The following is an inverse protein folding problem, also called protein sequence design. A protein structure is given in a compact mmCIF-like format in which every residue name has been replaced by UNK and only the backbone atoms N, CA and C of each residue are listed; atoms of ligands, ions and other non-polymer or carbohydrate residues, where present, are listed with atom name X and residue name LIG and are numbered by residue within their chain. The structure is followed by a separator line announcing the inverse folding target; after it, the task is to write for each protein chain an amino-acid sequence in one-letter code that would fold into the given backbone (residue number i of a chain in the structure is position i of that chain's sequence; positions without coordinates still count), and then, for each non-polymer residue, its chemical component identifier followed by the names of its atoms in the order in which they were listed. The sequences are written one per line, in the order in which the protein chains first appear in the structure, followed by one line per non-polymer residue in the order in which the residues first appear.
data_IF_108803138892
#
_entry.id   IF_108803138892
#
_cell.length_a   1.000
_cell.length_b   1.000
_cell.length_c   1.000
_cell.angle_alpha   90.00
_cell.angle_beta   90.00
_cell.angle_gamma   90.00
#
_symmetry.space_group_name_H-M   'P 1'
#
loop_
_entity.id
_entity.type
_entity.pdbx_description
1 polymer ?
#
# COMPACT_ATOMS: atom_id res chain seq x y z
N UNK A 1 11.67 0.33 -17.83
CA UNK A 1 12.39 0.97 -16.78
C UNK A 1 13.57 0.86 -17.17
N UNK A 2 14.36 -0.03 -16.43
CA UNK A 2 16.18 -0.06 -16.22
C UNK A 2 17.02 0.78 -17.12
N UNK A 3 16.53 0.89 -18.86
CA UNK A 3 17.39 1.71 -19.30
C UNK A 3 16.68 3.13 -19.04
N UNK A 4 16.02 3.53 -18.75
CA UNK A 4 15.55 5.12 -18.08
C UNK A 4 15.96 5.09 -17.41
N UNK A 5 16.31 4.14 -16.25
CA UNK A 5 17.16 4.86 -14.66
C UNK A 5 18.63 5.02 -15.12
N UNK A 6 19.08 3.82 -16.02
CA UNK A 6 20.30 4.20 -16.61
C UNK A 6 20.80 5.48 -17.38
N UNK A 7 19.72 5.78 -18.34
CA UNK A 7 19.81 7.10 -18.74
C UNK A 7 20.07 8.66 -18.11
N UNK A 8 19.27 8.48 -16.86
CA UNK A 8 18.73 9.72 -16.19
C UNK A 8 19.84 9.50 -15.25
N UNK A 9 20.63 8.20 -14.49
CA UNK A 9 21.52 8.01 -13.26
C UNK A 9 21.17 7.96 -11.99
N UNK A 10 21.66 8.25 -11.02
CA UNK A 10 21.36 7.83 -9.73
C UNK A 10 20.00 8.70 -9.06
N UNK A 11 19.70 9.56 -9.61
CA UNK A 11 18.78 10.34 -9.07
C UNK A 11 17.41 10.21 -9.83
N UNK A 12 17.08 9.02 -10.73
CA UNK A 12 16.08 9.01 -11.33
C UNK A 12 14.98 8.54 -10.49
N UNK A 13 13.90 9.29 -9.84
CA UNK A 13 12.81 9.06 -9.00
C UNK A 13 12.19 7.81 -9.77
N UNK A 14 11.74 6.54 -9.51
CA UNK A 14 10.94 5.47 -9.72
C UNK A 14 9.90 5.15 -8.58
N UNK A 15 8.60 5.82 -9.08
CA UNK A 15 7.54 5.57 -8.26
C UNK A 15 6.46 4.86 -8.78
N UNK A 16 5.76 3.72 -8.31
CA UNK A 16 4.38 3.10 -8.26
C UNK A 16 3.22 3.09 -7.62
N UNK A 17 2.05 3.51 -8.70
CA UNK A 17 0.52 3.73 -7.67
C UNK A 17 -0.41 2.91 -8.31
N UNK A 18 0.08 1.30 -8.17
CA UNK A 18 -1.15 0.14 -8.59
C UNK A 18 -1.97 -0.06 -7.30
N UNK A 19 -3.53 -0.47 -8.25
CA UNK A 19 -4.39 -0.80 -7.31
C UNK A 19 -4.04 -2.04 -6.30
N UNK A 20 -4.60 -2.28 -5.35
CA UNK A 20 -4.63 -3.28 -4.37
C UNK A 20 -5.30 -4.73 -5.30
N UNK A 21 -6.10 -4.70 -6.41
CA UNK A 21 -6.34 -6.13 -7.06
C UNK A 21 -4.89 -6.36 -8.09
N UNK A 22 -3.66 -5.75 -8.36
CA UNK A 22 -2.31 -6.03 -8.98
C UNK A 22 -1.54 -6.24 -8.40
N UNK A 23 -1.74 -6.29 -6.77
CA UNK A 23 -0.82 -6.79 -5.62
C UNK A 23 -1.28 -7.12 -5.10
N UNK A 24 -2.05 -7.30 -3.66
CA UNK A 24 -2.22 -7.70 -2.35
C UNK A 24 -3.42 -8.97 -3.07
N UNK A 25 -4.54 -8.56 -3.90
CA UNK A 25 -4.62 -10.02 -4.17
C UNK A 25 -3.90 -11.07 -4.53
N UNK A 26 -2.87 -10.55 -5.07
CA UNK A 26 -1.51 -11.85 -5.29
C UNK A 26 -1.81 -12.56 -4.40
N UNK A 27 -1.80 -12.68 -3.22
CA UNK A 27 -2.13 -13.40 -1.92
C UNK A 27 -3.09 -14.53 -2.33
N UNK A 28 -3.92 -14.61 -2.68
CA UNK A 28 -5.29 -15.22 -3.10
C UNK A 28 -5.24 -15.55 -4.30
N UNK A 29 -5.21 -14.74 -5.47
CA UNK A 29 -5.07 -15.21 -6.66
C UNK A 29 -4.23 -14.46 -7.47
N UNK A 30 -3.40 -15.42 -8.07
CA UNK A 30 -2.49 -14.86 -9.31
C UNK A 30 -2.77 -15.52 -10.61
N UNK A 31 -2.63 -14.73 -11.75
CA UNK A 31 -3.06 -14.94 -13.11
C UNK A 31 -4.38 -15.86 -12.94
N UNK A 32 -4.64 -16.37 -14.26
CA UNK A 32 -5.55 -17.07 -14.51
C UNK A 32 -5.78 -18.23 -13.84
N UNK A 33 -4.55 -18.23 -12.29
CA UNK A 33 -5.08 -19.45 -11.44
C UNK A 33 -5.05 -20.93 -11.99
N UNK A 34 -4.49 -21.84 -11.50
CA UNK A 34 -4.37 -23.55 -11.97
C UNK A 34 -5.12 -24.37 -12.98
N UNK A 35 -6.58 -23.38 -12.58
CA UNK A 35 -7.59 -24.12 -13.69
C UNK A 35 -8.76 -23.01 -14.52
N UNK A 36 -7.71 -21.82 -14.82
CA UNK A 36 -8.11 -20.68 -15.50
C UNK A 36 -9.17 -20.09 -15.14
N UNK A 37 -10.16 -20.27 -14.18
CA UNK A 37 -11.08 -19.58 -13.67
C UNK A 37 -10.92 -18.16 -12.74
N UNK A 38 -9.58 -17.48 -12.81
CA UNK A 38 -9.43 -16.38 -11.93
C UNK A 38 -8.68 -15.41 -12.44
N UNK A 39 -9.07 -14.03 -12.28
CA UNK A 39 -9.07 -12.84 -13.71
C UNK A 39 -7.80 -12.84 -13.72
N UNK A 40 -7.00 -12.77 -15.03
CA UNK A 40 -5.70 -12.87 -15.48
C UNK A 40 -4.52 -11.85 -15.08
N UNK A 41 -5.73 -10.98 -14.32
CA UNK A 41 -4.85 -9.64 -14.14
C UNK A 41 -4.05 -9.37 -12.51
N UNK A 42 -5.10 -10.44 -11.51
CA UNK A 42 -4.75 -10.98 -10.33
C UNK A 42 -3.20 -10.71 -9.90
N UNK A 43 -2.77 -10.17 -8.83
CA UNK A 43 -1.51 -9.89 -8.63
C UNK A 43 -0.54 -9.50 -10.33
N UNK A 44 -1.07 -9.03 -11.07
CA UNK A 44 -0.13 -8.69 -12.18
C UNK A 44 0.92 -7.65 -12.01
N UNK A 45 1.25 -6.59 -11.33
CA UNK A 45 1.91 -5.65 -11.10
C UNK A 45 3.14 -6.72 -9.89
N UNK A 46 2.92 -8.18 -9.12
CA UNK A 46 3.96 -8.27 -8.41
C UNK A 46 5.29 -8.74 -8.95
N UNK A 47 5.59 -8.85 -10.03
CA UNK A 47 6.59 -9.33 -11.12
C UNK A 47 7.11 -8.19 -11.14
N UNK A 48 6.53 -6.96 -12.00
CA UNK A 48 7.50 -5.15 -11.78
C UNK A 48 7.58 -4.81 -10.45
N UNK A 49 6.99 -5.25 -9.63
CA UNK A 49 7.38 -4.79 -8.57
C UNK A 49 9.13 -5.09 -7.84
N UNK A 50 8.94 -6.99 -8.19
CA UNK A 50 10.10 -7.57 -7.90
C UNK A 50 11.28 -6.91 -8.50
N UNK A 51 10.88 -7.04 -10.11
CA UNK A 51 11.94 -6.95 -10.83
C UNK A 51 12.81 -5.51 -10.91
N UNK A 52 12.24 -4.70 -10.16
CA UNK A 52 12.28 -3.29 -9.97
C UNK A 52 12.95 -3.05 -8.36
N UNK A 53 12.80 -3.48 -7.72
CA UNK A 53 12.48 -3.04 -6.36
C UNK A 53 13.76 -2.39 -6.00
N UNK A 54 15.08 -3.09 -6.42
CA UNK A 54 16.28 -2.26 -6.51
C UNK A 54 16.75 -1.12 -6.54
N UNK A 55 15.63 -0.85 -7.52
CA UNK A 55 15.49 0.93 -8.48
C UNK A 55 14.81 1.31 -7.97
N UNK A 56 13.14 0.92 -7.02
CA UNK A 56 12.10 1.99 -6.57
C UNK A 56 12.23 2.57 -5.61
N UNK A 57 12.01 4.11 -5.69
CA UNK A 57 12.08 4.98 -4.97
C UNK A 57 10.44 4.73 -3.79
N UNK A 58 9.55 4.44 -4.42
CA UNK A 58 8.33 4.88 -3.74
C UNK A 58 7.20 4.10 -4.25
N UNK A 59 6.72 2.86 -3.91
CA UNK A 59 5.62 2.43 -3.86
C UNK A 59 4.37 2.71 -3.15
N UNK A 60 3.42 3.29 -3.76
CA UNK A 60 2.27 3.73 -2.57
C UNK A 60 1.34 2.92 -3.64
N UNK A 61 0.12 1.58 -2.97
CA UNK A 61 -0.31 1.17 -3.41
C UNK A 61 -1.93 1.88 -3.43
N UNK A 62 -2.94 2.08 -3.87
CA UNK A 62 -3.92 2.84 -4.03
C UNK A 62 -4.73 1.94 -3.01
N UNK A 63 -5.34 2.30 -1.71
CA UNK A 63 -5.82 1.71 -0.45
C UNK A 63 -7.16 2.08 -0.89
N UNK A 64 -7.91 2.75 -2.00
CA UNK A 64 -9.04 3.05 -2.10
C UNK A 64 -9.46 2.38 -3.54
N UNK A 65 -10.86 2.90 -3.81
CA UNK A 65 -11.64 1.74 -5.18
C UNK A 65 -11.61 0.82 -5.01
N UNK A 66 -10.94 -0.25 -3.79
CA UNK A 66 -10.73 -1.43 -3.85
C UNK A 66 -11.95 -2.73 -3.09
N UNK A 67 -12.28 -3.60 -3.67
CA UNK A 67 -12.76 -4.61 -3.20
C UNK A 67 -12.32 -5.08 -2.40
N UNK A 68 -12.81 -6.38 -0.84
CA UNK A 68 -11.74 -6.74 0.04
C UNK A 68 -10.98 -7.10 -0.06
N UNK A 69 -9.70 -7.26 0.57
CA UNK A 69 -8.76 -8.25 0.31
C UNK A 69 -8.63 -9.13 1.47
N UNK A 70 -7.79 -10.45 1.54
CA UNK A 70 -7.35 -11.07 2.65
C UNK A 70 -6.57 -10.72 2.49
N UNK A 71 -6.39 -10.02 4.23
CA UNK A 71 -5.10 -9.92 4.71
C UNK A 71 -4.37 -11.42 5.27
N UNK A 72 -2.89 -10.79 5.45
CA UNK A 72 -1.78 -12.34 6.15
C UNK A 72 -2.60 -13.02 7.49
N UNK A 73 -3.43 -12.59 8.58
CA UNK A 73 -4.56 -13.29 9.00
C UNK A 73 -5.40 -13.88 8.57
N UNK A 74 -5.41 -14.07 6.84
CA UNK A 74 -6.42 -15.05 6.70
C UNK A 74 -7.87 -14.51 7.00
N UNK A 75 -8.07 -13.12 7.14
CA UNK A 75 -9.71 -12.38 7.10
C UNK A 75 -9.38 -11.25 5.99
N UNK A 76 -10.85 -11.31 5.21
CA UNK A 76 -10.56 -10.25 4.79
C UNK A 76 -11.07 -9.03 5.46
N UNK A 77 -10.38 -7.77 4.84
CA UNK A 77 -10.34 -6.10 5.25
C UNK A 77 -11.25 -5.61 3.91
N UNK A 78 -11.84 -4.94 4.39
CA UNK A 78 -12.47 -3.47 3.30
C UNK A 78 -11.90 -1.90 3.74
N UNK A 79 -11.65 -1.85 2.31
CA UNK A 79 -11.13 0.38 2.10
C UNK A 79 -11.82 1.00 3.42
N UNK A 80 -11.69 2.00 3.91
CA UNK A 80 -12.24 3.01 3.97
C UNK A 80 -12.14 3.10 5.92
N UNK A 81 -11.06 2.33 6.39
CA UNK A 81 -10.24 2.34 7.50
C UNK A 81 -8.83 1.81 8.15
N UNK A 82 -8.70 2.34 9.41
CA UNK A 82 -6.87 2.08 9.54
C UNK A 82 -6.82 0.43 9.33
N UNK A 83 -7.70 -0.37 9.79
CA UNK A 83 -7.29 -1.67 9.89
C UNK A 83 -6.66 -2.02 8.13
N UNK A 84 -7.67 -1.87 7.69
CA UNK A 84 -7.01 -1.53 6.32
C UNK A 84 -6.18 -1.10 5.62
N UNK A 85 -5.60 -0.17 5.62
CA UNK A 85 -4.07 0.33 5.87
C UNK A 85 -2.91 -0.45 6.45
N UNK A 86 -3.55 -0.32 7.61
CA UNK A 86 -2.52 -1.72 8.49
C UNK A 86 -2.30 -2.87 7.93
N UNK A 87 -3.58 -3.33 7.19
CA UNK A 87 -3.39 -5.22 6.68
C UNK A 87 -2.38 -4.91 5.35
N UNK A 88 -3.04 -3.84 4.46
CA UNK A 88 -2.17 -3.79 3.37
C UNK A 88 -1.03 -3.19 3.21
N UNK A 89 -0.79 -2.80 3.91
CA UNK A 89 0.85 -2.26 4.29
C UNK A 89 2.01 -3.43 5.03
N UNK A 90 1.15 -4.21 6.12
CA UNK A 90 1.71 -4.76 6.28
C UNK A 90 1.93 -6.18 5.42
N UNK A 91 1.50 -6.86 4.55
CA UNK A 91 1.55 -7.93 3.41
C UNK A 91 3.31 -7.07 2.35
N UNK A 92 2.71 -5.71 2.51
CA UNK A 92 4.08 -5.05 1.56
C UNK A 92 5.57 -5.40 2.62
N UNK A 93 5.57 -5.07 3.83
CA UNK A 93 6.51 -4.80 4.68
C UNK A 93 7.04 -6.32 5.45
N UNK A 94 6.22 -7.66 5.65
CA UNK A 94 6.21 -8.48 5.76
C UNK A 94 6.77 -9.82 4.95
N UNK A 95 6.49 -9.63 3.41
CA UNK A 95 5.85 -10.57 2.24
C UNK A 95 5.09 -11.61 2.20
N UNK A 96 4.71 -11.94 1.47
CA UNK A 96 3.64 -12.86 1.02
C UNK A 96 3.85 -14.34 0.48
N UNK A 97 3.54 -15.30 0.90
CA UNK A 97 3.36 -16.35 -0.30
C UNK A 97 2.18 -16.20 -1.66
N UNK A 98 2.60 -16.24 -2.89
CA UNK A 98 1.97 -15.76 -3.57
C UNK A 98 1.03 -17.05 -4.17
N UNK A 99 -0.57 -16.35 -4.05
CA UNK A 99 -1.67 -17.60 -4.20
C UNK A 99 -1.56 -19.00 -3.39
N UNK A 100 -1.21 -18.44 -2.29
CA UNK A 100 -0.85 -19.28 -1.09
C UNK A 100 0.14 -20.50 -1.17
N UNK A 101 1.13 -19.78 -2.05
CA UNK A 101 2.61 -21.20 -2.39
C UNK A 101 3.28 -20.72 -1.91
N UNK A 102 3.52 -21.03 -0.42
CA UNK A 102 4.76 -21.22 0.42
C UNK A 102 5.91 -21.48 -0.44
N UNK A 103 6.08 -22.31 -1.37
CA UNK A 103 7.42 -22.27 -2.34
C UNK A 103 7.87 -21.06 -3.24
N UNK A 104 6.77 -20.21 -3.62
CA UNK A 104 6.72 -18.50 -4.15
C UNK A 104 5.98 -17.57 -3.57
N UNK A 105 7.47 -16.70 -2.68
CA UNK A 105 6.55 -15.78 -1.36
C UNK A 105 7.44 -14.06 -2.40
N UNK A 106 6.55 -13.73 -2.31
CA UNK A 106 6.81 -12.29 -2.83
C UNK A 106 7.44 -11.60 -1.52
N UNK A 107 8.47 -11.24 -2.00
CA UNK A 107 9.58 -10.82 -0.33
C UNK A 107 9.07 -9.18 -0.29
N UNK A 108 9.43 -9.21 1.29
CA UNK A 108 9.18 -7.72 1.77
C UNK A 108 10.02 -6.42 0.76
N UNK A 109 9.25 -5.54 1.02
CA UNK A 109 10.12 -4.79 0.66
C UNK A 109 10.78 -3.47 1.81
N UNK A 110 12.08 -2.71 1.34
CA UNK A 110 12.40 -1.94 2.53
C UNK A 110 11.21 -1.06 3.24
N UNK A 111 10.96 -0.44 4.29
CA UNK A 111 9.83 0.25 4.77
C UNK A 111 10.00 1.87 4.33
N UNK A 112 11.50 2.54 4.17
CA UNK A 112 11.69 3.02 3.36
C UNK A 112 10.86 3.61 1.96
N UNK A 113 10.22 2.51 1.05
CA UNK A 113 10.31 2.66 -0.07
C UNK A 113 8.43 2.37 -0.20
N UNK A 114 8.04 2.34 0.70
CA UNK A 114 6.79 1.89 0.87
C UNK A 114 5.83 3.20 1.76
N UNK A 115 4.94 3.59 0.65
CA UNK A 115 3.92 4.45 1.52
C UNK A 115 2.06 4.07 1.21
N UNK A 116 1.42 4.78 2.43
CA UNK A 116 -0.25 4.34 2.34
C UNK A 116 -0.89 5.16 1.11
N UNK A 117 -1.14 5.02 0.28
CA UNK A 117 -2.06 5.67 -0.91
C UNK A 117 -3.98 5.94 -0.76
N UNK A 118 -4.17 7.00 -0.55
CA UNK A 118 -5.22 7.37 0.30
C UNK A 118 -6.04 8.21 -0.98
N UNK A 119 -7.14 8.59 -0.50
CA UNK A 119 -7.96 9.90 -1.06
C UNK A 119 -7.74 10.71 0.18
N UNK A 120 -7.49 11.77 -0.75
CA UNK A 120 -7.58 13.17 0.17
C UNK A 120 -8.96 14.09 0.60
N UNK A 121 -10.19 13.35 0.27
CA UNK A 121 -11.20 13.71 0.67
C UNK A 121 -12.60 12.74 0.04
N UNK A 122 -13.86 12.32 1.03
CA UNK A 122 -14.53 11.71 0.65
C UNK A 122 -15.00 12.09 -1.24
N UNK A 123 -15.16 13.07 -1.82
CA UNK A 123 -14.85 13.34 -2.95
C UNK A 123 -13.79 12.63 -4.10
N UNK A 124 -12.55 11.96 -3.52
CA UNK A 124 -11.49 11.61 -4.24
C UNK A 124 -12.01 10.15 -4.72
N UNK A 125 -12.44 9.36 -3.95
CA UNK A 125 -12.60 8.24 -4.10
C UNK A 125 -13.69 7.27 -2.82
N UNK A 126 -14.00 6.43 -3.18
CA UNK A 126 -14.49 5.26 -2.15
C UNK A 126 -13.58 5.22 -1.24
N UNK A 127 -13.43 4.72 0.21
CA UNK A 127 -12.63 4.35 0.95
C UNK A 127 -11.57 5.32 1.42
N UNK A 128 -11.93 6.97 1.51
CA UNK A 128 -11.88 7.78 2.35
C UNK A 128 -11.90 7.16 3.88
N UNK A 129 -10.62 8.04 4.72
CA UNK A 129 -10.71 7.65 6.11
C UNK A 129 -10.37 8.74 6.72
N UNK A 130 -10.99 8.98 7.91
CA UNK A 130 -10.73 10.23 8.94
C UNK A 130 -9.52 10.71 9.38
N UNK A 131 -9.12 11.45 9.48
CA UNK A 131 -7.57 12.42 9.90
C UNK A 131 -7.09 11.28 10.98
N UNK A 132 -8.22 11.14 12.15
CA UNK A 132 -8.11 10.41 13.32
C UNK A 132 -7.59 8.58 12.92
N UNK A 133 -8.40 8.07 11.17
CA UNK A 133 -7.97 6.65 11.17
C UNK A 133 -6.66 6.55 10.57
N UNK A 134 -6.22 8.17 9.94
CA UNK A 134 -5.00 7.81 9.54
C UNK A 134 -3.91 8.14 10.03
N UNK A 135 -4.17 8.39 11.29
CA UNK A 135 -2.88 8.97 12.56
C UNK A 135 -2.59 7.18 13.02
N UNK A 136 -4.30 6.60 13.70
CA UNK A 136 -4.21 5.34 13.93
C UNK A 136 -3.46 4.51 12.99
N UNK A 137 -3.90 4.49 11.59
CA UNK A 137 -2.98 3.95 11.03
C UNK A 137 -1.48 4.01 11.13
N UNK A 138 -0.98 4.95 10.94
CA UNK A 138 0.97 5.54 11.27
C UNK A 138 0.80 4.71 12.04
N UNK A 139 0.30 5.11 13.55
CA UNK A 139 0.56 4.84 14.68
C UNK A 139 0.66 3.44 14.82
N UNK A 140 -0.29 2.03 14.27
CA UNK A 140 -0.14 1.27 14.58
C UNK A 140 1.08 0.64 13.64
N UNK A 141 1.61 0.93 12.43
CA UNK A 141 2.38 0.76 11.64
C UNK A 141 3.96 1.29 11.93
N UNK A 142 4.17 2.10 12.68
CA UNK A 142 5.12 3.25 12.99
C UNK A 142 5.46 2.94 14.11
N UNK A 143 4.81 2.25 14.88
CA UNK A 143 5.45 2.51 16.93
C UNK A 143 4.29 1.36 17.14
N UNK A 144 3.64 0.08 16.26
CA UNK A 144 3.01 -1.03 17.11
C UNK A 144 2.05 -0.42 18.51
N UNK A 145 1.65 0.78 18.09
CA UNK A 145 0.39 1.37 19.17
C UNK A 145 -0.96 1.82 18.57
N UNK A 146 -1.86 1.74 19.27
CA UNK A 146 -3.17 2.20 19.05
C UNK A 146 -3.57 1.55 17.48
N UNK A 147 -3.43 0.15 17.71
CA UNK A 147 -3.80 -0.85 16.44
C UNK A 147 -5.00 -0.93 16.55
N UNK A 148 -6.01 -1.36 15.64
CA UNK A 148 -7.30 -1.85 15.82
C UNK A 148 -7.73 -3.29 15.71
N UNK A 149 -8.25 -4.08 15.05
CA UNK A 149 -8.59 -5.56 15.12
C UNK A 149 -7.62 -5.78 13.88
N UNK A 150 -6.19 -5.57 13.15
CA UNK A 150 -5.34 -6.11 12.50
C UNK A 150 -3.96 -5.66 13.48
N UNK A 151 -3.79 -6.67 14.05
CA UNK A 151 -2.20 -6.67 14.32
C UNK A 151 -0.92 -7.01 13.42
N UNK A 152 -0.36 -6.00 13.26
CA UNK A 152 1.10 -6.13 12.07
C UNK A 152 2.02 -6.61 12.93
N UNK A 153 2.66 -8.05 11.82
CA UNK A 153 3.14 -8.51 12.15
C UNK A 153 4.99 -7.73 12.55
N UNK A 154 5.24 -6.14 12.29
CA UNK A 154 6.55 -5.78 12.63
C UNK A 154 5.89 -4.46 13.05
N UNK A 155 6.91 -3.74 13.75
CA UNK A 155 6.98 -1.76 13.46
C UNK A 155 7.67 -2.02 12.91
N UNK A 156 7.72 -0.92 11.80
CA UNK A 156 8.13 0.06 10.95
C UNK A 156 8.27 1.80 10.58
N UNK A 157 9.23 1.94 11.76
CA UNK A 157 9.56 3.36 12.00
C UNK A 157 9.60 4.44 10.53
N UNK A 158 10.93 3.39 9.77
CA UNK A 158 11.00 3.90 8.48
C UNK A 158 9.89 3.92 7.60
N UNK A 159 8.89 3.55 7.30
CA UNK A 159 7.67 3.66 6.35
C UNK A 159 8.00 5.36 5.69
N UNK A 160 7.66 5.48 4.49
CA UNK A 160 7.85 6.70 3.95
C UNK A 160 7.08 7.69 4.15
N UNK A 161 5.89 7.59 4.06
CA UNK A 161 4.57 8.54 4.33
C UNK A 161 3.42 7.99 3.94
N UNK A 162 2.74 8.91 3.35
CA UNK A 162 1.53 9.37 2.60
C UNK A 162 1.35 9.69 0.88
N UNK A 163 0.55 8.43 0.06
CA UNK A 163 0.15 9.32 -1.05
C UNK A 163 -0.72 9.92 -1.05
N UNK A 164 -1.45 10.81 -1.38
CA UNK A 164 -2.63 11.47 -1.83
C UNK A 164 -3.32 11.54 -3.15
N UNK A 165 -4.32 11.04 -3.68
CA UNK A 165 -5.29 11.27 -4.64
C UNK A 165 -6.07 12.37 -4.21
N UNK A 166 -6.30 13.68 -4.41
CA UNK A 166 -5.32 14.59 -4.86
C UNK A 166 -4.64 15.79 -4.10
N UNK A 167 -3.57 16.41 -4.48
CA UNK A 167 -3.72 17.94 -4.24
C UNK A 167 -4.74 18.59 -4.38
N UNK A 168 -5.93 18.75 -4.95
CA UNK A 168 -6.69 19.33 -5.72
C UNK A 168 -8.09 19.22 -4.75
N UNK A 169 -8.10 17.58 -4.76
CA UNK A 169 -9.27 17.21 -3.44
C UNK A 169 -8.71 17.81 -2.35
N UNK A 170 -7.44 17.77 -1.89
CA UNK A 170 -6.71 18.24 -0.47
C UNK A 170 -7.01 19.97 -0.42
N UNK A 171 -6.80 20.11 -1.42
CA UNK A 171 -7.08 22.06 -1.59
C UNK A 171 -8.17 22.61 -1.47
N UNK A 172 -9.28 21.42 -2.05
CA UNK A 172 -11.06 21.51 -2.33
C UNK A 172 -11.57 21.38 -0.79
N UNK A 173 -10.80 20.84 -0.16
CA UNK A 173 -11.40 20.24 1.15
C UNK A 173 -10.76 20.89 2.18
N UNK A 174 -10.01 22.17 1.75
CA UNK A 174 -9.62 23.31 3.20
C UNK A 174 -8.21 22.62 3.63
N UNK A 175 -7.34 22.04 2.71
CA UNK A 175 -6.06 21.23 3.37
C UNK A 175 -5.55 20.39 4.71
N UNK A 176 -7.34 19.46 4.63
CA UNK A 176 -7.32 18.63 6.02
C UNK A 176 -6.48 17.41 5.71
N UNK A 177 -6.03 17.10 5.09
CA UNK A 177 -4.95 15.77 4.57
C UNK A 177 -3.32 16.42 4.95
N UNK A 178 -3.08 17.35 4.31
CA UNK A 178 -1.76 17.63 4.07
C UNK A 178 -1.50 18.38 5.38
N UNK A 179 -2.10 18.92 6.20
CA UNK A 179 -2.08 19.35 7.94
C UNK A 179 -2.20 18.38 8.63
N UNK A 180 -2.97 17.15 8.60
CA UNK A 180 -3.22 16.04 9.49
C UNK A 180 -1.54 15.06 9.02
N UNK A 181 -0.88 14.96 8.17
CA UNK A 181 -0.15 14.71 8.18
C UNK A 181 1.10 15.12 8.71
N UNK A 182 1.08 16.88 8.32
CA UNK A 182 2.32 17.70 9.36
C UNK A 182 2.22 17.72 10.60
N UNK A 183 0.56 17.57 11.30
CA UNK A 183 1.05 17.71 12.77
C UNK A 183 1.23 15.99 13.21
N UNK A 184 1.12 15.00 12.46
CA UNK A 184 1.49 13.69 12.50
C UNK A 184 3.15 13.62 13.00
N UNK A 185 3.64 14.05 11.91
CA UNK A 185 5.48 14.41 12.01
C UNK A 185 5.69 16.35 12.81
N UNK A 186 5.02 16.73 12.97
CA UNK A 186 5.39 17.73 13.64
C UNK A 186 6.16 18.99 13.28
N UNK A 187 5.44 19.19 11.74
CA UNK A 187 6.11 20.16 10.72
C UNK A 187 5.30 21.47 10.51
#
# INVERSE_FOLDING_TARGET
MKSLKAKYGSDFVLTMAPETFFVQLGYQFYGSGASGGQDPRSGAYLPVIHALRDDLTLLHVQDYNSGPIMGLDNQFHTMGNADFHVAMTDMLLSGFPVAGDTNNVFPALDPSQVAIGLPASANAGNGHTTPGDVTKALNCLTKKSDCGGYEPHGSWPALRGLMAWSINWDGFNGGEFSKNFDTYYGR
#
